data_IF_341365755363
#
_entry.id   IF_341365755363
#
_cell.length_a   1.000
_cell.length_b   1.000
_cell.length_c   1.000
_cell.angle_alpha   90.00
_cell.angle_beta   90.00
_cell.angle_gamma   90.00
#
_symmetry.space_group_name_H-M   'P 1'
#
loop_
_entity.id
_entity.type
_entity.pdbx_description
1 polymer ?
#
# COMPACT_ATOMS: atom_id res chain seq x y z
N UNK A 1 4.17 -28.62 -13.05
CA UNK A 1 5.59 -27.86 -13.12
C UNK A 1 5.63 -26.43 -13.84
N UNK A 2 4.11 -26.36 -14.90
CA UNK A 2 4.04 -25.02 -15.21
C UNK A 2 3.88 -24.15 -14.31
N UNK A 3 3.20 -24.18 -13.15
CA UNK A 3 3.16 -22.54 -12.52
C UNK A 3 4.49 -21.97 -12.16
N UNK A 4 5.29 -22.79 -12.07
CA UNK A 4 6.95 -22.31 -11.47
C UNK A 4 7.70 -21.57 -12.59
N UNK A 5 7.35 -22.32 -14.15
CA UNK A 5 8.26 -21.86 -15.62
C UNK A 5 7.87 -20.30 -15.70
N UNK A 6 6.15 -20.15 -15.13
CA UNK A 6 5.61 -18.80 -15.35
C UNK A 6 6.24 -17.86 -14.82
N UNK A 7 6.72 -17.91 -13.60
CA UNK A 7 7.27 -17.06 -12.72
C UNK A 7 8.78 -17.26 -12.93
N UNK A 8 9.36 -17.84 -13.57
CA UNK A 8 11.03 -17.97 -13.33
C UNK A 8 11.38 -17.26 -14.64
N UNK A 9 10.53 -16.67 -15.67
CA UNK A 9 10.76 -15.28 -16.86
C UNK A 9 11.16 -14.33 -16.00
N UNK A 10 10.13 -14.18 -15.35
CA UNK A 10 9.96 -12.40 -14.99
C UNK A 10 11.46 -12.38 -13.99
N UNK A 11 11.83 -13.19 -12.79
CA UNK A 11 12.66 -13.65 -11.95
C UNK A 11 13.92 -13.73 -12.98
N UNK A 12 14.48 -14.38 -13.76
CA UNK A 12 15.61 -14.14 -14.70
C UNK A 12 15.33 -12.62 -15.77
N UNK A 13 14.54 -11.79 -15.89
CA UNK A 13 14.61 -10.51 -16.40
C UNK A 13 15.02 -9.58 -15.00
N UNK A 14 14.76 -9.53 -14.41
CA UNK A 14 14.81 -8.78 -13.01
C UNK A 14 16.38 -9.41 -12.69
N UNK A 15 16.42 -10.23 -12.10
CA UNK A 15 17.85 -10.50 -11.83
C UNK A 15 18.99 -9.80 -12.95
N UNK A 16 18.84 -9.89 -14.42
CA UNK A 16 19.27 -9.80 -15.19
C UNK A 16 19.96 -8.44 -15.36
N UNK A 17 18.23 -7.13 -15.14
CA UNK A 17 18.44 -5.73 -15.03
C UNK A 17 18.91 -5.25 -13.97
N UNK A 18 19.00 -5.78 -12.58
CA UNK A 18 19.32 -5.34 -11.73
C UNK A 18 20.98 -5.72 -11.61
N UNK A 19 21.41 -6.89 -11.70
CA UNK A 19 22.82 -6.79 -12.08
C UNK A 19 23.52 -6.32 -13.18
N UNK A 20 22.97 -6.04 -14.27
CA UNK A 20 23.31 -5.15 -14.92
C UNK A 20 23.62 -3.49 -14.79
N UNK A 21 22.50 -3.26 -13.84
CA UNK A 21 22.48 -1.50 -13.67
C UNK A 21 23.58 -1.71 -11.70
N UNK A 22 23.29 -2.46 -11.44
CA UNK A 22 24.51 -2.64 -10.25
C UNK A 22 25.88 -2.72 -10.67
N UNK A 23 26.42 -3.43 -11.46
CA UNK A 23 27.67 -3.53 -12.61
C UNK A 23 27.79 -2.34 -13.34
N UNK A 24 26.83 -2.19 -13.61
CA UNK A 24 27.21 -0.53 -14.66
C UNK A 24 27.68 0.72 -13.93
N UNK A 25 27.03 0.39 -12.72
CA UNK A 25 26.76 2.05 -11.53
C UNK A 25 27.50 1.78 -10.60
N UNK A 26 27.54 0.53 -9.77
CA UNK A 26 28.26 0.97 -8.12
C UNK A 26 29.35 -0.16 -8.05
N UNK A 27 29.84 -0.98 -9.21
CA UNK A 27 30.73 -1.79 -9.01
C UNK A 27 32.13 -1.04 -9.39
N UNK A 28 32.39 -0.19 -10.64
CA UNK A 28 33.95 0.47 -10.99
C UNK A 28 33.93 1.63 -9.48
N UNK A 29 33.08 2.18 -9.18
CA UNK A 29 33.43 3.15 -7.78
C UNK A 29 34.15 2.29 -7.10
N UNK A 30 32.80 1.31 -6.57
CA UNK A 30 33.28 0.13 -5.42
C UNK A 30 34.61 -0.54 -5.26
N UNK A 31 35.13 -0.57 -6.89
CA UNK A 31 36.53 -1.20 -6.94
C UNK A 31 37.25 0.09 -6.86
N UNK A 32 36.92 1.31 -6.94
CA UNK A 32 38.05 2.70 -6.57
C UNK A 32 38.40 2.53 -5.67
N UNK A 33 37.24 2.85 -4.51
CA UNK A 33 37.05 2.36 -2.94
C UNK A 33 37.82 1.30 -2.15
N UNK A 34 37.48 0.39 -2.49
CA UNK A 34 38.30 -0.57 -2.37
C UNK A 34 39.81 -1.01 -2.78
N UNK A 35 40.25 -0.55 -3.72
CA UNK A 35 41.79 -0.46 -4.38
C UNK A 35 42.70 1.00 -3.12
N UNK A 36 41.60 1.62 -2.56
CA UNK A 36 42.44 2.28 -1.14
C UNK A 36 43.37 1.42 -0.19
N UNK A 37 42.50 0.42 -0.10
CA UNK A 37 42.18 -0.60 1.59
C UNK A 37 42.67 -1.99 1.06
N UNK A 38 42.27 -2.01 -0.02
CA UNK A 38 42.37 -3.73 -0.10
C UNK A 38 43.22 -4.25 -1.09
N UNK A 39 44.11 -3.64 -2.28
CA UNK A 39 45.08 -3.16 -3.06
C UNK A 39 44.45 -3.99 -4.47
N UNK A 40 45.29 -5.02 -4.87
CA UNK A 40 45.84 -5.59 -6.19
C UNK A 40 44.37 -6.52 -6.68
N UNK A 41 43.64 -6.83 -5.57
CA UNK A 41 42.49 -7.71 -5.41
C UNK A 41 41.43 -7.45 -5.22
N UNK A 42 41.42 -5.86 -4.98
CA UNK A 42 39.91 -5.15 -4.97
C UNK A 42 39.26 -5.62 -6.18
N UNK A 43 39.05 -5.51 -7.29
CA UNK A 43 38.34 -5.90 -8.16
C UNK A 43 37.59 -7.30 -8.43
N UNK A 44 38.52 -8.45 -7.68
CA UNK A 44 37.78 -9.61 -7.23
C UNK A 44 36.45 -9.68 -6.00
N UNK A 45 36.84 -8.88 -5.35
CA UNK A 45 36.23 -8.21 -4.07
C UNK A 45 35.26 -7.29 -4.00
N UNK A 46 35.34 -6.28 -4.92
CA UNK A 46 33.82 -5.77 -5.15
C UNK A 46 33.01 -6.27 -6.19
N UNK A 47 33.19 -7.37 -7.10
CA UNK A 47 32.50 -8.27 -7.69
C UNK A 47 31.97 -9.25 -6.77
N UNK A 48 32.81 -9.89 -5.61
CA UNK A 48 31.36 -10.35 -4.54
C UNK A 48 30.45 -9.59 -3.67
N UNK A 49 31.09 -8.75 -3.36
CA UNK A 49 29.53 -7.47 -2.68
C UNK A 49 28.68 -7.15 -3.69
N UNK A 50 29.36 -6.88 -5.02
CA UNK A 50 28.14 -6.42 -5.89
C UNK A 50 27.11 -7.40 -6.07
N UNK A 51 27.35 -8.72 -5.72
CA UNK A 51 26.83 -10.05 -6.60
C UNK A 51 25.94 -9.88 -5.26
N UNK A 52 26.60 -10.15 -3.87
CA UNK A 52 25.96 -10.09 -2.68
C UNK A 52 24.63 -9.15 -2.50
N UNK A 53 24.82 -8.08 -2.66
CA UNK A 53 23.88 -6.63 -2.61
C UNK A 53 23.19 -6.70 -3.83
N UNK A 54 23.10 -7.40 -5.24
CA UNK A 54 22.54 -7.58 -6.14
C UNK A 54 21.75 -8.89 -5.69
N UNK A 55 22.20 -9.76 -4.94
CA UNK A 55 21.29 -11.10 -4.52
C UNK A 55 20.18 -10.65 -3.53
N UNK A 56 20.52 -9.89 -2.82
CA UNK A 56 19.73 -9.45 -1.58
C UNK A 56 18.65 -8.43 -2.23
N UNK A 57 18.90 -7.64 -3.52
CA UNK A 57 18.03 -6.80 -3.77
C UNK A 57 16.78 -7.75 -4.78
N UNK A 58 17.42 -8.51 -5.32
CA UNK A 58 16.39 -9.34 -6.41
C UNK A 58 15.69 -9.91 -5.40
N UNK A 59 15.92 -10.68 -4.22
CA UNK A 59 15.40 -11.24 -3.08
C UNK A 59 14.13 -10.13 -2.51
N UNK A 60 14.54 -9.20 -2.17
CA UNK A 60 13.41 -7.85 -1.62
C UNK A 60 12.54 -7.69 -3.12
N UNK A 61 13.16 -7.58 -4.18
CA UNK A 61 12.10 -7.09 -5.56
C UNK A 61 11.11 -8.31 -5.55
N UNK A 62 11.99 -9.44 -5.98
CA UNK A 62 10.66 -10.54 -5.77
C UNK A 62 10.13 -10.80 -5.18
N UNK A 63 10.15 -10.42 -3.75
CA UNK A 63 9.22 -10.85 -2.56
C UNK A 63 7.72 -10.10 -2.38
N UNK A 64 8.42 -8.46 -2.63
CA UNK A 64 7.89 -7.26 -2.64
C UNK A 64 6.78 -7.19 -3.91
N UNK A 65 7.04 -8.33 -5.00
CA UNK A 65 6.36 -8.08 -6.05
C UNK A 65 5.20 -9.19 -5.67
N UNK A 66 5.45 -10.54 -5.53
CA UNK A 66 5.06 -11.57 -5.20
C UNK A 66 3.45 -11.36 -3.91
N UNK A 67 3.82 -10.37 -3.09
CA UNK A 67 3.51 -10.38 -1.80
C UNK A 67 2.04 -8.95 -2.06
N UNK A 68 2.35 -8.01 -3.13
CA UNK A 68 1.56 -6.93 -3.05
C UNK A 68 -0.03 -7.18 -3.23
N UNK A 69 -0.47 -8.37 -3.84
CA UNK A 69 -1.59 -8.73 -4.07
C UNK A 69 -2.14 -9.44 -3.16
N UNK A 70 -1.63 -10.43 -2.49
CA UNK A 70 -1.39 -11.16 -1.45
C UNK A 70 -1.69 -9.85 -0.08
N UNK A 71 -1.32 -8.64 -0.23
CA UNK A 71 -2.09 -8.10 1.24
C UNK A 71 -3.52 -7.07 0.74
N UNK A 72 -3.74 -7.47 -1.20
CA UNK A 72 -5.15 -6.51 -0.83
C UNK A 72 -5.96 -8.03 -0.39
N UNK A 73 -5.98 -9.28 -0.92
CA UNK A 73 -6.35 -10.33 -0.36
C UNK A 73 -6.60 -10.59 1.04
N UNK A 74 -5.63 -10.49 1.38
CA UNK A 74 -5.68 -10.14 3.53
C UNK A 74 -6.47 -8.93 3.65
N UNK A 75 -6.27 -8.04 3.04
CA UNK A 75 -7.50 -7.11 3.72
C UNK A 75 -8.71 -7.30 3.29
N UNK A 76 -9.35 -7.75 2.24
CA UNK A 76 -10.15 -8.42 1.81
C UNK A 76 -11.19 -9.08 2.70
N UNK A 77 -9.97 -10.16 2.85
CA UNK A 77 -10.46 -11.43 3.39
C UNK A 77 -10.53 -10.90 4.90
N UNK A 78 -10.39 -10.30 5.53
CA UNK A 78 -10.79 -9.48 7.04
C UNK A 78 -12.02 -8.94 6.40
N UNK A 79 -12.40 -8.11 5.82
CA UNK A 79 -13.48 -7.59 5.35
C UNK A 79 -14.79 -8.64 5.43
N UNK A 80 -14.75 -10.00 4.64
CA UNK A 80 -15.23 -11.01 4.59
C UNK A 80 -15.56 -11.82 5.73
N UNK A 81 -14.28 -12.04 6.76
CA UNK A 81 -14.47 -12.50 8.03
C UNK A 81 -15.29 -11.68 9.28
N UNK A 82 -14.91 -10.88 8.78
CA UNK A 82 -16.02 -9.29 9.82
C UNK A 82 -17.47 -9.48 9.72
N UNK A 83 -17.87 -9.76 7.87
CA UNK A 83 -19.48 -10.60 7.68
C UNK A 83 -19.87 -11.78 7.82
N UNK A 84 -19.25 -12.51 7.55
CA UNK A 84 -19.82 -13.75 8.50
C UNK A 84 -19.88 -13.87 10.06
N UNK A 85 -18.82 -13.25 10.38
CA UNK A 85 -19.07 -13.63 11.57
C UNK A 85 -20.34 -12.41 12.74
N UNK A 86 -20.96 -11.13 11.80
CA UNK A 86 -21.79 -10.94 12.26
C UNK A 86 -23.35 -11.75 12.38
N UNK A 87 -24.02 -11.36 13.06
CA UNK A 87 -25.18 -11.68 13.13
C UNK A 87 -26.38 -10.91 12.39
N UNK A 88 -25.66 -9.62 11.92
CA UNK A 88 -26.86 -8.66 10.54
C UNK A 88 -26.55 -8.87 9.40
N UNK A 89 -27.64 -9.54 9.08
CA UNK A 89 -27.57 -10.16 7.56
C UNK A 89 -27.66 -9.20 6.44
N UNK A 90 -27.68 -7.79 6.98
CA UNK A 90 -27.89 -6.88 5.40
C UNK A 90 -26.47 -5.82 6.19
N UNK A 91 -26.20 -6.10 7.20
CA UNK A 91 -24.46 -6.00 7.32
C UNK A 91 -23.48 -6.33 6.25
N UNK A 92 -23.59 -8.09 6.81
CA UNK A 92 -23.06 -9.08 5.61
C UNK A 92 -23.36 -8.62 4.17
N UNK A 93 -24.43 -8.54 3.72
CA UNK A 93 -25.12 -8.04 2.57
C UNK A 93 -24.19 -6.62 1.91
N UNK A 94 -24.08 -5.63 2.97
CA UNK A 94 -23.02 -4.62 2.54
C UNK A 94 -22.07 -4.97 2.30
N UNK A 95 -21.36 -5.84 3.01
CA UNK A 95 -19.99 -5.91 3.14
C UNK A 95 -19.56 -6.65 1.38
N UNK A 96 -20.55 -7.36 0.86
CA UNK A 96 -20.45 -8.34 0.43
C UNK A 96 -20.61 -7.19 -1.16
N UNK A 97 -21.65 -6.56 -0.88
CA UNK A 97 -21.66 -5.31 -1.85
C UNK A 97 -20.70 -4.63 -2.16
N UNK A 98 -20.07 -4.38 -1.51
CA UNK A 98 -19.11 -2.93 -1.41
C UNK A 98 -17.30 -4.04 -1.93
N UNK A 99 -17.40 -5.32 -1.51
CA UNK A 99 -16.21 -6.12 -1.85
C UNK A 99 -16.21 -6.06 -3.64
N UNK A 100 -17.71 -6.80 -3.61
CA UNK A 100 -18.33 -7.03 -5.24
C UNK A 100 -17.68 -5.94 -6.35
N UNK A 101 -17.58 -4.69 -5.66
CA UNK A 101 -17.54 -3.69 -6.96
C UNK A 101 -15.55 -3.53 -7.03
N UNK A 102 -15.08 -4.67 -6.76
CA UNK A 102 -13.63 -4.35 -7.02
C UNK A 102 -12.63 -5.98 -7.30
N UNK A 103 -13.43 -6.86 -7.08
CA UNK A 103 -13.78 -8.42 -7.17
C UNK A 103 -14.50 -9.02 -7.61
N UNK A 104 -14.06 -10.15 -8.32
CA UNK A 104 -15.76 -11.12 -8.14
C UNK A 104 -15.56 -11.97 -6.77
N UNK A 105 -17.17 -12.22 -6.32
CA UNK A 105 -17.97 -12.75 -5.24
C UNK A 105 -18.38 -14.48 -5.53
N UNK A 106 -18.01 -15.14 -5.00
CA UNK A 106 -18.38 -16.71 -5.02
C UNK A 106 -19.22 -16.85 -4.06
N UNK A 107 -20.62 -16.57 -3.34
CA UNK A 107 -20.92 -16.75 -2.11
C UNK A 107 -21.61 -18.29 -2.29
N UNK A 108 -21.66 -18.93 -2.99
CA UNK A 108 -21.85 -20.43 -3.08
C UNK A 108 -20.64 -21.20 -2.33
N UNK A 109 -19.48 -20.64 -2.22
CA UNK A 109 -18.44 -21.17 -1.84
C UNK A 109 -18.35 -21.00 0.16
N UNK A 110 -17.77 -22.50 0.62
CA UNK A 110 -18.24 -22.24 2.32
C UNK A 110 -16.76 -21.35 2.96
N UNK A 111 -16.56 -20.48 3.69
CA UNK A 111 -15.14 -19.73 4.53
C UNK A 111 -14.91 -18.37 3.68
N UNK A 112 -14.81 -17.79 4.37
CA UNK A 112 -14.40 -15.84 4.09
C UNK A 112 -13.85 -15.81 2.75
N UNK A 113 -12.77 -16.62 2.88
CA UNK A 113 -11.78 -16.36 1.48
C UNK A 113 -11.91 -17.25 0.54
N UNK A 114 -12.63 -18.33 0.79
CA UNK A 114 -13.20 -19.17 -0.56
C UNK A 114 -13.85 -18.15 -1.65
N UNK A 115 -14.58 -17.65 -1.14
CA UNK A 115 -15.83 -16.67 -1.47
C UNK A 115 -14.94 -15.89 -2.34
N UNK A 116 -13.63 -15.03 -2.02
CA UNK A 116 -13.25 -14.26 -2.64
C UNK A 116 -12.79 -14.85 -4.17
N UNK A 117 -13.32 -13.98 -4.76
CA UNK A 117 -12.54 -14.42 -6.54
C UNK A 117 -11.47 -13.77 -7.27
N UNK A 118 -11.04 -13.22 -8.65
CA UNK A 118 -10.07 -12.97 -9.56
C UNK A 118 -10.61 -11.52 -9.23
N UNK A 119 -9.30 -10.43 -9.36
CA UNK A 119 -9.61 -9.00 -9.04
C UNK A 119 -10.06 -7.91 -10.62
N UNK A 120 -11.18 -7.23 -10.13
CA UNK A 120 -11.72 -6.60 -11.36
C UNK A 120 -11.05 -5.06 -11.22
N UNK A 121 -10.58 -4.86 -10.56
CA UNK A 121 -9.45 -3.41 -9.95
C UNK A 121 -8.63 -3.88 -9.42
N UNK A 122 -7.37 -3.20 -10.57
CA UNK A 122 -5.83 -3.03 -10.15
C UNK A 122 -5.61 -3.77 -8.60
N UNK A 123 -5.08 -4.45 -7.85
CA UNK A 123 -5.06 -4.47 -6.59
C UNK A 123 -3.35 -3.68 -6.42
N UNK A 124 -2.90 -3.39 -7.17
CA UNK A 124 -1.28 -2.69 -7.00
C UNK A 124 -1.67 -0.60 -6.98
N UNK A 125 -0.99 -0.87 -5.90
CA UNK A 125 -0.79 0.78 -5.75
C UNK A 125 -0.28 1.51 -7.10
N UNK A 126 -1.03 2.58 -7.20
CA UNK A 126 -0.45 3.59 -8.24
C UNK A 126 0.50 4.62 -7.74
N UNK A 127 1.89 4.39 -8.65
CA UNK A 127 3.35 5.17 -8.45
C UNK A 127 2.73 6.75 -8.44
N UNK A 128 3.15 7.16 -7.24
CA UNK A 128 2.89 8.69 -6.75
C UNK A 128 4.07 9.79 -7.10
N UNK A 129 4.25 10.55 -7.68
CA UNK A 129 5.66 11.23 -8.08
C UNK A 129 5.38 12.10 -6.73
N UNK A 130 4.46 12.42 -6.05
CA UNK A 130 4.33 13.53 -5.08
C UNK A 130 4.85 13.03 -3.59
N UNK A 131 4.92 11.19 -3.93
CA UNK A 131 5.74 10.42 -2.93
C UNK A 131 6.86 10.55 -3.06
N UNK A 132 7.16 10.32 -4.19
CA UNK A 132 8.76 10.70 -4.29
C UNK A 132 9.43 11.56 -4.39
N UNK A 133 8.86 12.69 -4.88
CA UNK A 133 9.47 13.83 -4.49
C UNK A 133 9.46 14.26 -2.92
N UNK A 134 8.46 13.95 -1.96
CA UNK A 134 8.39 14.12 -0.71
C UNK A 134 9.70 13.32 -0.20
N UNK A 135 10.32 11.87 -0.40
CA UNK A 135 11.06 11.11 0.02
C UNK A 135 12.53 11.50 -0.61
N UNK A 136 12.74 11.96 -2.16
CA UNK A 136 13.59 12.80 -2.20
C UNK A 136 14.43 13.97 -1.47
N UNK A 137 13.26 14.55 -1.06
CA UNK A 137 13.59 16.31 -0.27
C UNK A 137 13.72 15.96 1.06
N UNK A 138 13.29 14.58 1.76
CA UNK A 138 13.88 14.14 3.35
C UNK A 138 14.70 13.53 3.29
N UNK A 139 15.09 12.76 2.06
CA UNK A 139 16.53 12.10 1.94
C UNK A 139 18.09 13.01 2.87
N UNK A 140 18.26 14.43 2.72
CA UNK A 140 19.35 15.02 3.00
C UNK A 140 19.39 15.15 4.78
N UNK A 141 18.27 14.91 5.80
CA UNK A 141 17.76 14.15 7.19
C UNK A 141 18.81 13.73 7.30
N UNK A 142 18.73 12.39 6.66
CA UNK A 142 19.38 11.69 7.04
C UNK A 142 21.05 11.32 6.93
N UNK A 143 21.44 12.80 7.03
CA UNK A 143 22.84 13.08 6.80
C UNK A 143 23.31 13.73 8.38
N UNK A 144 22.25 13.81 9.26
CA UNK A 144 22.10 14.03 10.19
C UNK A 144 22.68 12.99 11.11
N UNK A 145 23.89 12.56 12.26
CA UNK A 145 23.49 11.36 12.63
C UNK A 145 22.86 11.30 14.16
N UNK A 146 22.71 10.33 14.08
CA UNK A 146 21.78 9.74 15.40
C UNK A 146 20.30 10.38 15.46
N UNK A 147 19.87 11.95 14.98
CA UNK A 147 18.69 12.33 15.34
C UNK A 147 18.30 12.44 13.64
N UNK A 148 18.50 12.22 12.68
CA UNK A 148 18.52 12.10 11.07
C UNK A 148 17.32 11.38 11.26
N UNK A 149 17.66 9.97 10.89
CA UNK A 149 17.02 8.53 10.91
C UNK A 149 15.95 8.63 11.75
N UNK A 150 15.30 8.54 12.44
CA UNK A 150 14.54 9.06 13.45
C UNK A 150 13.56 9.61 12.98
N UNK A 151 13.56 11.31 12.61
CA UNK A 151 13.75 12.00 12.06
C UNK A 151 12.34 11.44 10.41
N UNK A 152 13.07 10.93 9.65
CA UNK A 152 12.90 10.54 8.52
C UNK A 152 11.59 9.64 8.68
N UNK A 153 12.03 8.69 9.66
CA UNK A 153 11.31 7.46 9.50
C UNK A 153 9.34 8.13 10.23
N UNK A 154 9.76 8.92 11.61
CA UNK A 154 8.43 10.01 11.58
C UNK A 154 7.72 10.32 10.28
N UNK A 155 8.61 11.01 9.61
CA UNK A 155 8.24 11.99 8.33
C UNK A 155 7.43 10.80 7.63
N UNK A 156 8.27 9.84 7.08
CA UNK A 156 8.09 8.95 5.97
C UNK A 156 6.55 8.35 6.59
N UNK A 157 6.37 8.30 7.91
CA UNK A 157 5.02 7.40 8.88
C UNK A 157 3.87 8.30 8.34
N UNK A 158 4.03 10.13 8.43
CA UNK A 158 3.17 10.93 7.97
C UNK A 158 2.69 10.55 6.50
N UNK A 159 3.88 10.22 5.42
CA UNK A 159 3.69 10.34 4.22
C UNK A 159 2.96 8.89 3.69
N UNK A 160 3.47 8.16 3.84
CA UNK A 160 3.25 6.50 3.68
C UNK A 160 1.97 6.26 4.34
N UNK A 161 1.80 6.40 5.69
CA UNK A 161 0.06 6.17 6.83
C UNK A 161 -0.89 6.43 5.65
N UNK A 162 -1.29 7.04 5.21
CA UNK A 162 -2.72 6.80 4.32
C UNK A 162 -2.64 5.63 2.65
N UNK A 163 -1.56 5.25 2.88
CA UNK A 163 -1.66 4.39 1.73
C UNK A 163 -1.67 2.77 1.90
N UNK A 164 -1.61 2.65 3.46
CA UNK A 164 -2.78 1.59 4.08
C UNK A 164 -4.26 1.28 3.98
N UNK A 165 -4.99 2.56 4.12
CA UNK A 165 -5.98 2.34 3.20
C UNK A 165 -6.06 2.70 1.95
N UNK A 166 -5.46 2.92 0.85
CA UNK A 166 -5.48 2.52 -0.60
C UNK A 166 -7.03 1.13 -0.85
N UNK A 167 -6.55 0.68 -0.60
CA UNK A 167 -7.65 -0.54 -0.82
C UNK A 167 -9.29 -0.21 -0.64
N UNK A 168 -9.45 0.48 0.88
CA UNK A 168 -10.53 0.62 1.23
C UNK A 168 -11.28 2.36 0.25
N UNK A 169 -10.53 2.96 0.08
CA UNK A 169 -10.88 4.20 -0.66
C UNK A 169 -10.70 3.59 -2.16
N UNK A 170 -10.56 2.69 -2.72
CA UNK A 170 -10.29 1.76 -4.12
C UNK A 170 -11.91 1.21 -3.59
N UNK A 171 -12.54 0.14 -2.73
CA UNK A 171 -13.57 0.03 -2.53
C UNK A 171 -14.71 0.98 -2.80
N UNK A 172 -14.50 1.91 -1.61
CA UNK A 172 -15.79 2.91 -1.50
C UNK A 172 -15.99 3.83 -2.53
N UNK A 173 -14.85 3.71 -3.62
CA UNK A 173 -14.38 4.43 -5.10
C UNK A 173 -14.91 6.00 -4.96
N UNK A 174 -13.97 6.63 -3.97
CA UNK A 174 -13.83 7.78 -3.30
C UNK A 174 -12.92 8.57 -4.33
N UNK A 175 -13.75 10.17 -4.90
CA UNK A 175 -13.01 10.63 -6.05
C UNK A 175 -12.04 11.80 -5.43
N UNK A 176 -10.70 11.96 -6.48
CA UNK A 176 -10.07 12.91 -6.03
C UNK A 176 -10.07 13.81 -5.06
N UNK A 177 -11.19 14.57 -5.11
CA UNK A 177 -11.59 15.52 -4.14
C UNK A 177 -11.86 15.11 -2.21
N UNK A 178 -12.87 13.56 -2.10
CA UNK A 178 -13.59 13.13 -1.45
C UNK A 178 -12.16 12.33 -0.57
N UNK A 179 -11.32 11.68 -1.58
CA UNK A 179 -9.89 11.04 -0.80
C UNK A 179 -9.00 12.45 0.08
N UNK A 180 -8.77 13.40 -0.72
CA UNK A 180 -8.57 14.42 -0.58
C UNK A 180 -8.70 14.62 1.22
N UNK A 181 -10.25 15.01 1.01
CA UNK A 181 -10.70 15.73 2.27
C UNK A 181 -10.74 14.25 3.33
N UNK A 182 -11.15 13.26 2.78
CA UNK A 182 -11.07 12.04 4.20
C UNK A 182 -9.83 11.24 4.59
N UNK A 183 -8.74 11.95 3.77
CA UNK A 183 -7.38 11.82 4.28
C UNK A 183 -6.90 12.91 5.38
N UNK A 184 -7.51 14.22 4.66
CA UNK A 184 -7.36 15.61 5.94
C UNK A 184 -7.90 15.11 6.95
N UNK A 185 -9.12 14.44 6.65
CA UNK A 185 -10.15 14.62 8.52
C UNK A 185 -9.40 13.34 9.44
N UNK A 186 -9.17 12.06 8.95
CA UNK A 186 -8.02 11.16 9.74
C UNK A 186 -6.78 10.79 9.40
N UNK A 187 -6.49 12.72 9.46
CA UNK A 187 -4.19 12.50 8.98
C UNK A 187 -3.93 11.81 10.10
N UNK A 188 -4.22 12.50 11.38
CA UNK A 188 -3.96 11.62 12.86
C UNK A 188 -3.47 10.72 12.48
N UNK A 189 -5.04 9.69 12.64
CA UNK A 189 -4.84 8.30 12.64
C UNK A 189 -3.94 7.55 11.62
N UNK A 190 -4.03 8.21 10.69
CA UNK A 190 -3.10 7.95 9.28
C UNK A 190 -1.14 7.87 9.48
N UNK A 191 -1.43 8.84 10.25
CA UNK A 191 0.41 8.83 10.97
C UNK A 191 0.65 8.26 11.77
N UNK A 192 -0.34 7.88 12.94
CA UNK A 192 -0.14 7.14 13.97
C UNK A 192 -0.18 5.28 13.85
N UNK A 193 -0.67 5.26 12.55
CA UNK A 193 -0.92 3.76 11.74
C UNK A 193 0.35 3.71 11.13
N UNK A 194 1.21 5.11 10.34
CA UNK A 194 2.02 4.39 9.92
C UNK A 194 3.58 4.45 10.29
N UNK A 195 3.27 5.14 11.58
CA UNK A 195 4.90 5.13 12.18
C UNK A 195 5.32 3.03 12.44
N UNK A 196 4.75 2.91 13.25
CA UNK A 196 4.80 1.37 13.24
C UNK A 196 5.08 0.54 12.19
N UNK A 197 4.13 0.78 11.00
CA UNK A 197 4.14 0.44 9.80
C UNK A 197 5.65 0.56 9.34
N UNK A 198 5.95 1.75 8.92
CA UNK A 198 7.19 2.08 8.45
C UNK A 198 8.22 1.94 9.50
N UNK A 199 8.58 1.92 10.45
CA UNK A 199 9.25 1.17 11.44
C UNK A 199 9.55 -0.01 11.59
N UNK A 200 8.82 -0.90 11.25
CA UNK A 200 8.88 -2.47 11.10
C UNK A 200 9.48 -2.74 9.93
N UNK A 201 9.03 -1.86 8.71
CA UNK A 201 9.43 -2.10 7.35
C UNK A 201 11.27 -1.81 7.68
N UNK A 202 11.94 -1.42 8.29
CA UNK A 202 13.31 -1.28 8.52
C UNK A 202 14.25 -2.26 8.36
N UNK A 203 13.52 -3.79 8.85
CA UNK A 203 13.47 -5.31 9.22
C UNK A 203 13.25 -5.84 8.09
N UNK A 204 14.15 -5.89 6.87
CA UNK A 204 14.07 -6.67 5.59
C UNK A 204 12.90 -8.14 5.81
N UNK A 205 13.86 -9.07 6.53
CA UNK A 205 13.15 -10.09 6.43
C UNK A 205 11.47 -10.43 7.76
N UNK A 206 11.48 -9.35 8.38
CA UNK A 206 10.52 -9.28 9.22
C UNK A 206 9.69 -8.20 8.33
N UNK A 207 9.91 -7.36 7.52
CA UNK A 207 8.54 -6.34 6.71
C UNK A 207 7.58 -7.00 6.32
N UNK A 208 8.01 -8.32 5.42
CA UNK A 208 6.83 -8.93 5.15
C UNK A 208 5.83 -9.49 6.20
N UNK A 209 6.21 -9.83 7.21
CA UNK A 209 5.08 -10.65 8.20
C UNK A 209 4.00 -9.49 8.46
N UNK A 210 5.49 -7.94 8.53
CA UNK A 210 4.09 -6.68 9.06
C UNK A 210 3.57 -6.06 8.26
N UNK A 211 3.78 -6.44 6.55
CA UNK A 211 2.86 -6.14 5.37
C UNK A 211 1.48 -6.85 6.16
N UNK A 212 2.01 -8.10 5.75
CA UNK A 212 0.25 -8.65 6.07
C UNK A 212 0.12 -8.43 7.70
N UNK A 213 0.22 -7.89 9.00
CA UNK A 213 -0.18 -7.40 9.88
C UNK A 213 -0.92 -6.57 9.54
N UNK A 214 -0.48 -5.61 9.27
CA UNK A 214 -0.60 -4.16 8.52
C UNK A 214 -2.30 -4.29 7.61
N UNK A 215 -2.21 -4.95 7.34
CA UNK A 215 -3.15 -5.25 6.13
C UNK A 215 -4.46 -5.63 6.79
N UNK A 216 -4.41 -6.42 7.76
CA UNK A 216 -5.02 -7.32 8.96
C UNK A 216 -5.76 -6.20 9.70
N UNK A 217 -4.75 -4.86 10.27
CA UNK A 217 -4.87 -4.05 10.60
C UNK A 217 -5.76 -3.00 10.15
N UNK A 218 -5.55 -2.75 9.08
CA UNK A 218 -6.71 -1.98 7.95
C UNK A 218 -7.31 -2.49 7.79
N UNK A 219 -7.47 -3.83 7.30
CA UNK A 219 -8.67 -4.43 7.16
C UNK A 219 -9.85 -3.87 8.43
N UNK A 220 -9.25 -4.18 9.78
CA UNK A 220 -10.18 -4.42 11.08
C UNK A 220 -10.62 -2.94 11.01
N UNK A 221 -9.75 -1.73 10.61
CA UNK A 221 -9.99 -0.44 10.93
C UNK A 221 -11.17 -0.01 9.90
N UNK A 222 -10.87 -0.68 8.54
CA UNK A 222 -12.00 -0.74 7.63
C UNK A 222 -13.32 -1.00 8.07
N UNK A 223 -13.55 -2.36 8.28
CA UNK A 223 -14.54 -3.00 9.25
C UNK A 223 -15.47 -2.17 9.85
N UNK A 224 -14.49 -1.21 10.58
CA UNK A 224 -15.24 -0.21 12.39
C UNK A 224 -15.73 0.93 11.52
N UNK A 225 -14.65 1.45 10.28
CA UNK A 225 -15.57 2.75 9.56
C UNK A 225 -16.73 2.27 9.06
N UNK A 226 -16.86 1.03 8.63
CA UNK A 226 -18.09 1.13 7.58
C UNK A 226 -19.35 0.18 8.54
N UNK A 227 -19.04 0.33 10.09
CA UNK A 227 -19.71 -0.35 10.93
C UNK A 227 -20.22 0.93 11.10
N UNK A 228 -19.52 2.19 11.84
CA UNK A 228 -19.98 3.54 11.74
C UNK A 228 -20.96 3.90 11.22
N UNK A 229 -20.66 3.75 9.53
CA UNK A 229 -21.62 3.97 8.79
C UNK A 229 -22.98 3.59 8.67
N UNK A 230 -22.48 2.41 8.66
CA UNK A 230 -24.08 1.78 8.00
C UNK A 230 -24.60 2.21 9.75
N UNK A 231 -24.31 1.62 10.91
CA UNK A 231 -25.20 1.43 11.97
C UNK A 231 -25.93 3.24 12.02
N UNK A 232 -24.53 3.92 11.74
CA UNK A 232 -25.24 5.69 11.82
C UNK A 232 -26.37 6.11 11.02
N UNK A 233 -26.42 4.97 10.03
CA UNK A 233 -27.75 5.40 8.94
C UNK A 233 -28.48 5.01 9.58
N UNK A 234 -28.76 3.99 10.04
CA UNK A 234 -29.91 2.72 10.41
C UNK A 234 -30.28 3.69 11.86
N UNK A 235 -29.55 3.95 12.95
CA UNK A 235 -30.38 4.86 13.52
C UNK A 235 -30.20 6.63 13.55
N UNK A 236 -30.13 6.95 12.40
CA UNK A 236 -30.13 8.03 11.50
C UNK A 236 -31.20 7.65 10.49
N UNK A 237 -32.91 7.12 10.42
CA UNK A 237 -33.46 6.82 9.54
C UNK A 237 -33.59 8.43 8.33
N UNK A 238 -33.31 7.86 7.01
CA UNK A 238 -32.39 8.70 5.81
C UNK A 238 -32.54 9.86 6.03
N UNK A 239 -31.33 10.26 7.12
CA UNK A 239 -30.95 11.69 6.84
C UNK A 239 -29.77 12.40 6.10
N UNK A 240 -29.92 13.30 5.24
CA UNK A 240 -29.22 13.76 4.37
C UNK A 240 -28.04 13.68 4.12
N UNK A 241 -27.26 12.58 3.01
CA UNK A 241 -25.78 13.15 2.43
C UNK A 241 -25.58 14.51 2.58
N UNK A 242 -24.59 14.71 2.86
CA UNK A 242 -23.97 16.54 2.47
C UNK A 242 -24.43 16.21 0.87
N UNK A 243 -25.47 17.09 0.56
CA UNK A 243 -26.40 17.31 -0.25
C UNK A 243 -25.21 18.20 -1.29
N UNK A 244 -24.71 17.42 -2.40
CA UNK A 244 -24.04 18.15 -3.36
C UNK A 244 -24.78 19.68 -3.62
N UNK A 245 -23.89 20.70 -3.86
CA UNK A 245 -24.22 21.53 -4.14
C UNK A 245 -25.28 21.54 -5.20
N UNK A 246 -26.99 21.91 -4.85
CA UNK A 246 -28.15 21.87 -5.58
C UNK A 246 -27.44 22.87 -6.90
N UNK A 247 -27.10 22.64 -7.88
CA UNK A 247 -27.39 23.46 -9.91
C UNK A 247 -28.45 23.87 -9.69
N UNK A 248 -29.67 24.18 -9.20
CA UNK A 248 -30.79 24.66 -9.37
C UNK A 248 -30.51 26.28 -8.87
N UNK A 249 -30.46 26.11 -7.42
CA UNK A 249 -29.76 27.74 -7.08
C UNK A 249 -28.91 28.47 -7.61
N UNK A 250 -27.83 28.18 -8.47
CA UNK A 250 -26.74 28.93 -9.78
C UNK A 250 -27.46 29.33 -10.46
N UNK A 251 -28.68 28.85 -10.94
CA UNK A 251 -29.46 29.04 -12.60
C UNK A 251 -30.48 29.84 -11.36
N UNK A 252 -30.90 30.13 -10.52
CA UNK A 252 -32.18 31.74 -10.18
C UNK A 252 -31.22 32.06 -9.82
N UNK A 253 -29.83 32.56 -9.30
CA UNK A 253 -28.84 33.77 -8.87
C UNK A 253 -28.73 34.65 -10.40
N UNK A 254 -28.82 33.55 -11.58
CA UNK A 254 -28.14 34.55 -12.69
C UNK A 254 -29.14 35.55 -13.37
N UNK A 255 -30.79 34.89 -13.15
CA UNK A 255 -31.70 35.71 -13.66
C UNK A 255 -32.07 37.36 -13.01
N UNK A 256 -31.33 37.45 -11.92
CA UNK A 256 -31.58 38.49 -11.30
C UNK A 256 -31.05 39.86 -10.82
N UNK A 257 -29.78 39.63 -12.07
CA UNK A 257 -28.95 40.76 -12.50
C UNK A 257 -28.83 40.81 -13.55
N UNK A 258 -29.73 41.51 -14.35
CA UNK A 258 -29.68 42.16 -15.31
C UNK A 258 -30.68 43.48 -15.16
#
# INVERSE_FOLDING_TARGET
MRPLLSRVIPLLLLSLVILSILFATIYLPQVALLTLFHGPLAWINAAFMVLTEAATLITFVAENFMTEGQIVDTFDAVLMHAAEKTNNAEFRDHIYALVSTARDIHPERKGAIAKLGEHRKSPYLRFSCRLTMEFICELPLNFIPLVGPPLFLILQGYHLGPLSHYRYIQLNDLHKKEKKQFIKINRWRYWLFGLPHVGLQVFPVLSILFLFTSATGAGLWAVEDQKRLFYGTAHSGPGPYPQQPQESERKRSWWWKK
#
